data_IF_385974367622
#
_entry.id   IF_385974367622
#
_cell.length_a   1.000
_cell.length_b   1.000
_cell.length_c   1.000
_cell.angle_alpha   90.00
_cell.angle_beta   90.00
_cell.angle_gamma   90.00
#
_symmetry.space_group_name_H-M   'P 1'
#
loop_
_entity.id
_entity.type
_entity.pdbx_description
1 polymer ?
#
# COMPACT_ATOMS: atom_id res chain seq x y z
N UNK A 1 -39.10 35.21 -6.92
CA UNK A 1 -38.06 34.40 -7.14
C UNK A 1 -36.94 34.41 -6.86
N UNK A 2 -36.75 34.27 -5.66
CA UNK A 2 -34.87 34.00 -5.36
C UNK A 2 -34.74 33.84 -3.96
N UNK A 3 -34.85 32.02 -4.21
CA UNK A 3 -34.39 31.73 -2.48
C UNK A 3 -32.88 31.30 -2.15
N UNK A 4 -32.75 32.49 -1.00
CA UNK A 4 -31.71 31.96 -0.31
C UNK A 4 -31.72 30.93 -0.15
N UNK A 5 -30.02 29.68 -0.92
CA UNK A 5 -29.89 29.08 -0.55
C UNK A 5 -28.32 28.99 0.13
N UNK A 6 -28.01 28.83 1.53
CA UNK A 6 -27.83 27.30 2.30
C UNK A 6 -26.43 27.64 2.59
N UNK A 7 -26.04 28.47 3.79
CA UNK A 7 -24.45 28.16 4.03
C UNK A 7 -24.78 26.87 4.55
N UNK A 8 -23.89 25.73 3.85
CA UNK A 8 -23.40 23.87 4.62
C UNK A 8 -22.05 23.82 4.50
N UNK A 9 -21.66 23.71 5.35
CA UNK A 9 -20.34 23.14 5.94
C UNK A 9 -19.48 22.69 4.88
N UNK A 10 -18.72 23.12 4.51
CA UNK A 10 -17.61 22.62 3.66
C UNK A 10 -16.89 21.82 4.63
N UNK A 11 -17.05 20.80 5.06
CA UNK A 11 -16.01 19.78 5.73
C UNK A 11 -15.25 19.41 5.46
N UNK A 12 -13.89 19.38 5.67
CA UNK A 12 -12.41 19.15 4.77
C UNK A 12 -12.67 18.29 3.80
N UNK A 13 -12.62 18.63 3.16
CA UNK A 13 -12.42 18.48 1.33
C UNK A 13 -11.08 17.53 1.24
N UNK A 14 -11.60 16.26 1.10
CA UNK A 14 -10.45 15.59 0.61
C UNK A 14 -9.64 15.78 -0.66
N UNK A 15 -8.48 16.42 -0.24
CA UNK A 15 -7.48 16.49 -1.10
C UNK A 15 -6.43 15.38 -1.44
N UNK A 16 -6.54 14.67 -2.32
CA UNK A 16 -5.37 13.56 -2.79
C UNK A 16 -4.23 14.23 -2.73
N UNK A 17 -3.49 13.66 -2.08
CA UNK A 17 -1.67 14.02 -2.15
C UNK A 17 -1.31 13.41 -3.30
N UNK A 18 -0.58 14.27 -4.05
CA UNK A 18 -0.10 13.82 -5.60
C UNK A 18 1.12 13.29 -5.78
N UNK A 19 2.07 12.65 -5.98
CA UNK A 19 3.16 12.44 -5.70
C UNK A 19 4.30 12.29 -7.40
N UNK A 20 4.98 13.62 -7.07
CA UNK A 20 6.21 13.49 -8.42
C UNK A 20 6.86 12.49 -8.26
N UNK A 21 6.80 12.13 -9.75
CA UNK A 21 7.17 10.21 -9.75
C UNK A 21 8.87 10.50 -10.00
N UNK A 22 9.01 11.22 -10.62
CA UNK A 22 10.66 11.39 -10.45
C UNK A 22 11.52 12.05 -9.51
N UNK A 23 11.31 13.21 -8.63
CA UNK A 23 11.15 13.51 -7.62
C UNK A 23 11.17 12.17 -6.42
N UNK A 24 10.20 11.86 -6.54
CA UNK A 24 9.33 10.85 -5.54
C UNK A 24 9.17 11.45 -4.35
N UNK A 25 8.06 12.53 -4.11
CA UNK A 25 8.56 13.37 -3.57
C UNK A 25 6.37 14.18 -3.14
N UNK A 26 5.98 14.26 -2.46
CA UNK A 26 4.54 15.03 -2.69
C UNK A 26 4.46 16.11 -3.17
N UNK A 27 3.69 15.78 -4.15
CA UNK A 27 3.50 17.24 -4.50
C UNK A 27 1.90 18.37 -3.85
N UNK A 28 2.58 19.32 -3.43
CA UNK A 28 1.65 20.43 -2.57
C UNK A 28 1.60 21.98 -3.39
N UNK A 29 0.18 22.30 -4.00
CA UNK A 29 0.61 23.36 -4.66
C UNK A 29 0.85 23.22 -6.06
N UNK A 30 0.84 21.93 -6.60
CA UNK A 30 1.96 21.87 -8.02
C UNK A 30 3.21 21.86 -7.38
N UNK A 31 4.06 21.85 -6.42
CA UNK A 31 5.53 22.30 -6.39
C UNK A 31 5.72 20.84 -5.27
N UNK A 32 6.88 20.49 -5.73
CA UNK A 32 7.86 19.60 -4.54
C UNK A 32 9.48 19.82 -4.05
N UNK A 33 9.38 19.56 -3.00
CA UNK A 33 10.98 19.94 -2.14
C UNK A 33 11.66 19.25 -2.51
N UNK A 34 12.64 19.44 -3.82
CA UNK A 34 14.19 19.27 -3.98
C UNK A 34 14.97 18.50 -3.15
N UNK A 35 15.45 17.54 -2.70
CA UNK A 35 15.99 16.91 -1.62
C UNK A 35 17.56 17.22 -2.07
N UNK A 36 18.02 17.61 -2.85
CA UNK A 36 19.46 18.08 -3.59
C UNK A 36 19.92 19.50 -3.17
N UNK A 37 18.93 19.82 -3.56
CA UNK A 37 19.13 21.95 -3.49
C UNK A 37 18.53 22.59 -2.58
N UNK A 38 17.00 21.95 -1.74
CA UNK A 38 16.21 22.29 -0.93
C UNK A 38 15.72 23.30 -1.56
N UNK A 39 15.44 23.11 -2.54
CA UNK A 39 14.36 24.81 -3.01
C UNK A 39 13.08 23.92 -3.65
N UNK A 40 11.83 24.57 -3.64
CA UNK A 40 10.75 24.57 -3.99
C UNK A 40 10.57 24.65 -5.78
N UNK A 41 10.42 23.38 -6.17
CA UNK A 41 10.09 23.09 -7.69
C UNK A 41 9.10 22.64 -8.43
N UNK A 42 8.72 23.19 -9.26
CA UNK A 42 7.45 22.94 -9.59
C UNK A 42 7.38 21.94 -10.30
N UNK A 43 6.33 20.82 -9.78
CA UNK A 43 6.05 19.39 -10.62
C UNK A 43 5.60 19.51 -11.74
N UNK A 44 6.81 19.25 -12.85
CA UNK A 44 6.05 19.28 -14.54
C UNK A 44 5.98 18.22 -15.04
N UNK A 45 6.00 16.77 -14.18
CA UNK A 45 6.40 15.54 -14.95
C UNK A 45 5.34 14.80 -14.51
N UNK A 46 4.73 13.78 -14.50
CA UNK A 46 3.93 13.02 -14.32
C UNK A 46 3.09 13.11 -12.83
N UNK A 47 1.88 12.87 -12.86
CA UNK A 47 1.54 13.05 -11.01
C UNK A 47 0.86 12.36 -10.95
N UNK A 48 0.82 11.05 -9.97
CA UNK A 48 0.41 9.80 -9.92
C UNK A 48 -0.76 10.03 -8.10
N UNK A 49 -2.09 10.00 -8.53
CA UNK A 49 -2.55 9.81 -6.42
C UNK A 49 -1.71 8.51 -6.11
N UNK A 50 -0.66 9.14 -5.19
CA UNK A 50 0.60 8.87 -5.21
C UNK A 50 1.38 7.62 -4.35
N UNK A 51 2.72 6.63 -4.81
CA UNK A 51 3.63 5.86 -3.85
C UNK A 51 3.42 6.46 -2.92
N UNK A 52 3.94 5.47 -2.21
CA UNK A 52 4.18 3.93 -2.48
C UNK A 52 2.71 3.49 -1.36
N UNK A 53 1.71 3.63 -2.51
CA UNK A 53 0.80 2.89 -2.37
C UNK A 53 0.85 1.84 -3.15
N UNK A 54 1.74 0.56 -2.67
CA UNK A 54 2.09 -0.90 -3.26
C UNK A 54 1.03 -1.42 -3.21
N UNK A 55 0.68 -2.55 -4.05
CA UNK A 55 -0.50 -3.23 -4.27
C UNK A 55 0.25 -4.88 -3.78
N UNK A 56 -0.40 -5.33 -3.30
CA UNK A 56 0.04 -6.52 -2.35
C UNK A 56 -1.09 -7.43 -2.73
N UNK A 57 -0.50 -8.67 -3.69
CA UNK A 57 -1.30 -10.25 -3.58
C UNK A 57 -0.78 -10.93 -2.58
N UNK A 58 -2.07 -11.97 -1.88
CA UNK A 58 -1.46 -12.29 -1.02
C UNK A 58 -2.24 -14.02 -1.67
N UNK A 59 -1.41 -14.94 -1.87
CA UNK A 59 -2.33 -16.26 -2.14
C UNK A 59 -1.98 -17.67 -1.46
N UNK A 60 -2.43 -18.37 -1.25
CA UNK A 60 -2.16 -20.09 -0.47
C UNK A 60 -2.57 -20.73 -1.62
N UNK A 61 -1.67 -21.66 -2.14
CA UNK A 61 -2.01 -22.80 -3.49
C UNK A 61 -2.58 -23.98 -2.78
N UNK A 62 -2.40 -24.48 -1.58
CA UNK A 62 -2.81 -25.60 -1.19
C UNK A 62 -3.84 -25.84 -1.59
N UNK A 63 -4.13 -27.56 -1.52
CA UNK A 63 -5.08 -28.42 -2.29
C UNK A 63 -6.83 -27.94 -1.87
N UNK A 64 -6.54 -27.37 -0.63
CA UNK A 64 -7.87 -27.39 0.00
C UNK A 64 -8.36 -26.13 0.35
N UNK A 65 -7.21 -25.10 -0.15
CA UNK A 65 -7.15 -23.69 0.00
C UNK A 65 -8.57 -22.91 -1.38
N UNK A 66 -9.58 -23.47 -1.31
CA UNK A 66 -10.78 -22.94 -2.11
C UNK A 66 -10.79 -21.33 -1.99
N UNK A 67 -10.28 -20.51 -1.01
CA UNK A 67 -10.65 -18.94 -0.74
C UNK A 67 -9.32 -18.41 -0.58
N UNK A 68 -7.94 -19.22 -1.01
CA UNK A 68 -6.81 -18.72 -0.35
C UNK A 68 -6.17 -17.40 -1.39
N UNK A 69 -6.89 -16.23 -1.00
CA UNK A 69 -6.48 -15.28 -2.21
C UNK A 69 -6.81 -14.00 -1.26
N UNK A 70 -5.82 -12.88 -1.13
CA UNK A 70 -6.02 -11.50 -0.49
C UNK A 70 -5.28 -10.66 -1.59
N UNK A 71 -6.08 -9.60 -1.57
CA UNK A 71 -5.66 -8.57 -1.88
C UNK A 71 -5.86 -7.25 -1.47
N UNK A 72 -4.46 -6.30 -1.48
CA UNK A 72 -4.88 -5.04 -0.85
C UNK A 72 -3.66 -4.29 -0.98
N UNK A 73 -4.29 -2.40 -0.90
CA UNK A 73 -3.11 -1.82 -0.93
C UNK A 73 -2.19 -0.71 -0.30
N UNK A 74 -1.15 -0.49 0.26
CA UNK A 74 -0.50 0.03 1.20
C UNK A 74 0.07 0.77 1.16
N UNK A 75 0.40 2.47 1.84
CA UNK A 75 1.04 3.30 1.29
C UNK A 75 2.46 3.39 2.23
N UNK A 76 3.03 2.33 1.97
CA UNK A 76 4.31 1.99 2.35
C UNK A 76 5.37 1.54 1.28
N UNK A 77 6.45 2.30 1.59
CA UNK A 77 7.68 1.10 0.67
C UNK A 77 7.92 0.27 0.61
N UNK A 78 8.18 -0.60 -0.69
CA UNK A 78 8.31 -1.92 -0.66
C UNK A 78 9.14 -2.53 0.24
N UNK A 79 10.11 -2.40 0.00
CA UNK A 79 11.23 -2.98 1.03
C UNK A 79 10.62 -2.98 2.59
N UNK A 80 9.93 -1.99 2.85
CA UNK A 80 9.54 -2.38 4.33
C UNK A 80 8.73 -2.84 4.36
N UNK A 81 6.98 -3.16 3.54
CA UNK A 81 6.64 -3.89 3.22
C UNK A 81 6.72 -5.76 3.22
N UNK A 82 7.72 -5.91 2.65
CA UNK A 82 8.19 -6.47 1.99
C UNK A 82 9.05 -7.53 3.10
N UNK A 83 10.32 -6.75 4.20
CA UNK A 83 10.55 -7.22 5.33
C UNK A 83 9.62 -7.93 6.33
N UNK A 84 8.49 -6.64 6.29
CA UNK A 84 7.47 -7.07 7.51
C UNK A 84 6.71 -8.60 7.50
N UNK A 85 6.30 -8.75 5.77
CA UNK A 85 5.65 -10.13 5.19
C UNK A 85 6.55 -11.08 5.30
N UNK A 86 7.70 -10.90 5.22
CA UNK A 86 8.57 -12.31 5.58
C UNK A 86 9.05 -12.74 6.80
N UNK A 87 8.77 -11.22 7.92
CA UNK A 87 9.10 -11.71 9.09
C UNK A 87 7.39 -12.41 9.86
N UNK A 88 6.82 -12.19 8.96
CA UNK A 88 5.39 -13.05 9.35
C UNK A 88 5.55 -14.52 8.75
N UNK A 89 6.06 -14.64 7.78
CA UNK A 89 6.21 -15.74 6.74
C UNK A 89 7.58 -16.54 7.73
N UNK A 90 8.36 -16.15 8.62
CA UNK A 90 8.95 -16.33 9.01
C UNK A 90 8.83 -16.96 10.36
N UNK A 91 7.84 -16.12 11.15
CA UNK A 91 7.36 -16.55 12.49
C UNK A 91 6.59 -17.47 12.88
N UNK A 92 5.88 -17.79 11.72
CA UNK A 92 4.40 -18.81 11.17
C UNK A 92 5.07 -20.18 10.61
N UNK A 93 6.46 -19.80 10.47
CA UNK A 93 6.98 -20.94 9.23
C UNK A 93 6.52 -21.58 8.18
N UNK A 94 5.63 -20.39 7.27
CA UNK A 94 4.99 -20.78 6.28
C UNK A 94 5.90 -21.21 5.13
N UNK A 95 5.44 -22.24 4.41
CA UNK A 95 6.17 -22.62 3.00
C UNK A 95 5.99 -21.52 2.15
N UNK A 96 6.97 -20.77 1.71
CA UNK A 96 6.99 -20.06 0.15
C UNK A 96 6.80 -20.94 -0.64
N UNK A 97 5.98 -20.20 -1.98
CA UNK A 97 6.06 -21.19 -2.95
C UNK A 97 6.89 -20.21 -4.32
N UNK A 98 6.38 -18.96 -4.40
CA UNK A 98 7.24 -17.81 -4.45
C UNK A 98 7.23 -16.26 -3.99
N UNK A 99 7.72 -15.49 -3.85
CA UNK A 99 7.53 -14.39 -3.48
C UNK A 99 8.19 -13.66 -4.79
N UNK A 100 7.17 -12.09 -5.25
CA UNK A 100 7.67 -11.66 -6.43
C UNK A 100 7.94 -10.26 -6.24
N UNK A 101 8.67 -9.00 -5.83
CA UNK A 101 8.46 -7.58 -5.55
C UNK A 101 9.25 -6.72 -6.52
N UNK A 102 7.97 -5.68 -7.09
CA UNK A 102 8.55 -4.96 -7.82
C UNK A 102 8.58 -3.28 -7.01
N UNK A 103 8.82 -2.45 -7.60
CA UNK A 103 9.20 -0.93 -7.45
C UNK A 103 7.28 -0.62 -6.80
N UNK A 104 6.76 -1.22 -7.11
CA UNK A 104 5.14 -0.83 -6.72
C UNK A 104 4.12 -1.71 -6.41
N UNK A 105 4.88 -3.23 -6.78
CA UNK A 105 3.60 -4.40 -6.24
C UNK A 105 4.60 -5.42 -5.46
N UNK A 106 3.98 -5.70 -4.76
CA UNK A 106 3.97 -7.72 -3.78
C UNK A 106 3.42 -8.09 -3.88
N UNK A 107 4.25 -10.31 -4.69
CA UNK A 107 3.19 -10.99 -4.59
C UNK A 107 3.96 -12.08 -3.76
N UNK A 108 3.23 -13.09 -2.59
CA UNK A 108 3.33 -13.51 -2.16
C UNK A 108 2.78 -14.98 -2.09
N UNK A 109 3.38 -15.83 -2.90
CA UNK A 109 2.44 -17.23 -2.66
C UNK A 109 3.42 -18.24 -1.99
N UNK A 110 2.31 -18.51 -0.94
CA UNK A 110 2.57 -19.82 0.31
C UNK A 110 1.73 -21.23 -0.62
N UNK A 111 2.36 -22.37 -0.39
CA UNK A 111 2.01 -23.37 -0.21
C UNK A 111 1.81 -24.15 0.94
N UNK A 112 0.93 -23.68 2.12
CA UNK A 112 0.78 -24.53 3.24
C UNK A 112 -0.44 -24.39 3.80
N UNK A 113 -0.52 -25.65 4.53
CA UNK A 113 -2.05 -26.65 4.78
C UNK A 113 -2.39 -25.32 5.97
N UNK A 114 -3.17 -24.46 5.50
CA UNK A 114 -3.86 -23.42 6.16
C UNK A 114 -5.12 -23.52 5.90
N UNK A 115 -5.73 -23.70 7.28
CA UNK A 115 -7.36 -23.61 6.91
C UNK A 115 -7.59 -22.02 6.15
N UNK A 116 -8.90 -21.74 6.10
CA UNK A 116 -9.50 -20.18 5.56
C UNK A 116 -9.29 -19.34 6.46
N UNK A 117 -9.81 -19.20 7.72
CA UNK A 117 -9.45 -18.69 9.12
C UNK A 117 -8.35 -18.24 8.97
N UNK A 118 -7.25 -19.73 9.50
CA UNK A 118 -5.41 -18.99 9.39
C UNK A 118 -4.96 -18.79 8.31
N UNK A 119 -5.67 -18.45 6.66
CA UNK A 119 -5.32 -17.89 6.06
C UNK A 119 -5.60 -16.39 5.59
N UNK A 120 -6.85 -16.52 6.79
CA UNK A 120 -7.22 -14.72 6.62
C UNK A 120 -6.37 -13.91 7.75
N UNK A 121 -6.10 -14.96 8.65
CA UNK A 121 -5.85 -13.83 9.89
C UNK A 121 -3.99 -13.47 9.25
N UNK A 122 -3.52 -14.77 8.65
CA UNK A 122 -2.29 -14.59 8.07
C UNK A 122 -1.86 -13.21 7.05
N UNK A 123 -2.75 -13.23 6.13
CA UNK A 123 -2.86 -11.98 5.42
C UNK A 123 -3.34 -11.12 5.83
N UNK A 124 -4.37 -10.70 6.98
CA UNK A 124 -3.86 -9.52 7.93
C UNK A 124 -2.92 -9.44 8.43
N UNK A 125 -2.43 -10.39 9.14
CA UNK A 125 -0.85 -10.05 9.52
C UNK A 125 0.17 -9.26 8.93
N UNK A 126 0.08 -9.91 7.75
CA UNK A 126 1.33 -9.51 6.87
C UNK A 126 0.53 -7.94 6.21
N UNK A 127 -1.00 -7.86 5.84
CA UNK A 127 -1.21 -6.06 5.29
C UNK A 127 -1.26 -5.27 6.40
N UNK A 128 -1.55 -6.01 7.94
CA UNK A 128 -1.81 -4.62 8.38
C UNK A 128 -1.34 -4.75 10.03
N UNK A 129 -0.67 -5.56 10.27
CA UNK A 129 0.27 -5.73 11.48
C UNK A 129 1.44 -4.26 11.24
N UNK A 130 1.65 -3.93 9.91
CA UNK A 130 2.82 -3.15 9.77
C UNK A 130 2.65 -1.82 10.69
N UNK A 131 1.17 -1.33 10.69
CA UNK A 131 0.90 -0.22 11.34
C UNK A 131 0.53 0.40 12.47
N UNK A 132 0.87 -1.10 13.63
CA UNK A 132 1.47 -1.09 14.77
C UNK A 132 2.98 -0.53 15.34
N UNK A 133 4.02 -1.33 13.92
CA UNK A 133 5.50 -0.74 14.18
C UNK A 133 5.50 0.76 13.68
N UNK A 134 4.50 1.85 13.25
CA UNK A 134 4.92 3.20 13.29
C UNK A 134 4.94 3.90 14.33
#
# INVERSE_FOLDING_TARGET
MSSTSGDSLHGDEFRPIHWDAEAKRPIVDGKYNDPRTGELRTSTGAAYTGPPSVDIIIMNLHEDSNEGIYRATRPFPVERLLFHMMRIVHERELQIDSVNATAYAIRVIVSHELKKEEFIETAHAMLNAIWDEW
#
